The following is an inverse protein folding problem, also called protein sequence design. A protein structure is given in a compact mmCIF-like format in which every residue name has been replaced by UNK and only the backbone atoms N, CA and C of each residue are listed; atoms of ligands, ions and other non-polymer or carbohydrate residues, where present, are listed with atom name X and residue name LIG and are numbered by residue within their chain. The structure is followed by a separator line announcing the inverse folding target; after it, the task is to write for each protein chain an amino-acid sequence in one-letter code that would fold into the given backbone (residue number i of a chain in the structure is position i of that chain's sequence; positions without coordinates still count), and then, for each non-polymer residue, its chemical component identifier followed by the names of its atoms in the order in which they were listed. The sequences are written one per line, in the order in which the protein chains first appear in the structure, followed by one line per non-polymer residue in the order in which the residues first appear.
data_IF_096668035679
#
_entry.id   IF_096668035679
#
_cell.length_a   1.000
_cell.length_b   1.000
_cell.length_c   1.000
_cell.angle_alpha   90.00
_cell.angle_beta   90.00
_cell.angle_gamma   90.00
#
_symmetry.space_group_name_H-M   'P 1'
#
loop_
_entity.id
_entity.type
_entity.pdbx_description
1 polymer ?
#
# COMPACT_ATOMS: atom_id res chain seq x y z
N UNK A 1 -1.28 26.84 23.31
CA UNK A 1 -1.82 28.56 23.62
C UNK A 1 -2.36 28.91 22.70
N UNK A 2 -3.80 28.53 22.37
CA UNK A 2 -5.15 29.14 21.17
C UNK A 2 -6.43 28.82 21.83
N UNK A 3 -6.73 27.96 22.33
CA UNK A 3 -7.68 27.43 22.78
C UNK A 3 -8.91 28.67 23.09
N UNK A 4 -8.49 29.56 23.61
CA UNK A 4 -9.79 30.44 23.66
C UNK A 4 -9.98 31.31 22.80
N UNK A 5 -9.09 31.27 21.99
CA UNK A 5 -9.36 32.06 20.43
C UNK A 5 -10.46 31.48 19.51
N UNK A 6 -10.09 29.71 19.22
CA UNK A 6 -10.63 29.20 18.67
C UNK A 6 -11.61 28.75 19.31
N UNK A 7 -12.38 28.86 20.54
CA UNK A 7 -13.54 28.54 21.23
C UNK A 7 -14.53 30.37 20.51
N UNK A 8 -14.21 31.36 20.66
CA UNK A 8 -14.59 32.56 20.54
C UNK A 8 -14.69 32.54 18.83
N UNK A 9 -13.93 32.27 17.87
CA UNK A 9 -13.96 32.10 16.43
C UNK A 9 -15.14 30.61 16.29
N UNK A 10 -15.10 29.60 16.82
CA UNK A 10 -16.46 28.89 17.19
C UNK A 10 -17.91 29.33 17.41
N UNK A 11 -17.64 29.83 18.36
CA UNK A 11 -18.73 30.67 18.60
C UNK A 11 -19.41 32.00 17.78
N UNK A 12 -18.24 32.25 17.20
CA UNK A 12 -18.82 33.13 16.47
C UNK A 12 -19.35 32.64 14.88
N UNK A 13 -19.33 31.06 14.86
CA UNK A 13 -19.50 30.92 13.45
C UNK A 13 -18.28 30.48 12.41
N UNK A 14 -16.95 31.49 12.41
CA UNK A 14 -15.97 31.52 11.89
C UNK A 14 -15.16 30.20 11.65
N UNK A 15 -15.12 29.93 10.65
CA UNK A 15 -14.07 28.69 10.10
C UNK A 15 -12.68 29.08 10.52
N UNK A 16 -12.02 28.79 10.90
CA UNK A 16 -10.56 28.61 11.69
C UNK A 16 -9.87 27.30 11.57
N UNK A 17 -8.57 27.33 11.59
CA UNK A 17 -7.93 26.61 11.75
C UNK A 17 -6.30 26.77 12.60
N UNK A 18 -5.53 26.01 13.36
CA UNK A 18 -4.15 26.28 13.42
C UNK A 18 -3.43 25.39 12.40
N UNK A 19 -2.41 26.38 12.15
CA UNK A 19 -1.25 26.05 11.11
C UNK A 19 -0.67 25.28 11.79
N UNK A 20 -0.10 24.16 11.43
CA UNK A 20 0.50 23.05 12.13
C UNK A 20 1.48 22.91 11.34
N UNK A 21 3.00 22.57 12.47
CA UNK A 21 4.15 21.96 11.83
C UNK A 21 3.94 20.32 11.08
N UNK A 22 5.17 19.66 10.79
CA UNK A 22 4.61 18.44 10.30
C UNK A 22 5.16 17.19 11.40
N UNK A 23 5.22 17.25 12.10
CA UNK A 23 5.43 16.99 13.86
C UNK A 23 3.98 16.46 14.52
N UNK A 24 3.73 17.60 14.41
CA UNK A 24 2.07 17.57 14.68
C UNK A 24 1.24 17.47 13.77
N UNK A 25 1.56 17.01 12.31
CA UNK A 25 0.32 16.89 11.61
C UNK A 25 0.68 15.57 11.21
N UNK A 26 1.54 14.70 11.52
CA UNK A 26 1.90 13.54 11.88
C UNK A 26 1.29 12.47 13.11
N UNK A 27 1.02 13.54 14.20
CA UNK A 27 0.20 13.05 15.43
C UNK A 27 -0.99 13.21 15.23
N UNK A 28 -1.72 14.09 14.14
CA UNK A 28 -2.67 14.55 13.77
C UNK A 28 -3.45 13.60 14.60
N UNK A 29 -4.96 13.89 15.61
CA UNK A 29 -6.14 12.92 15.60
C UNK A 29 -6.58 12.48 14.22
N UNK A 30 -6.90 13.51 13.67
CA UNK A 30 -7.78 13.30 12.14
C UNK A 30 -7.18 11.45 11.65
N UNK A 31 -5.73 11.63 11.84
CA UNK A 31 -4.66 10.31 10.67
C UNK A 31 -4.67 9.16 11.76
N UNK A 32 -4.24 9.50 13.40
CA UNK A 32 -4.60 8.45 14.30
C UNK A 32 -6.09 7.90 14.59
N UNK A 33 -7.05 8.46 15.12
CA UNK A 33 -7.97 8.31 15.47
C UNK A 33 -8.88 7.50 14.22
N UNK A 34 -9.05 7.73 12.89
CA UNK A 34 -9.05 7.39 12.09
C UNK A 34 -8.77 6.32 11.15
N UNK A 35 -7.21 5.91 12.27
CA UNK A 35 -6.67 4.72 11.89
C UNK A 35 -5.82 4.85 10.20
N UNK A 36 -5.49 5.54 9.91
CA UNK A 36 -4.84 6.15 8.34
C UNK A 36 -3.65 5.95 8.17
N UNK A 37 -2.91 5.20 9.51
CA UNK A 37 -1.81 4.84 9.03
C UNK A 37 -1.34 2.87 8.85
N UNK A 38 -0.69 2.82 7.49
CA UNK A 38 0.05 1.72 7.59
C UNK A 38 1.16 1.50 7.48
N UNK A 39 1.71 0.57 7.96
CA UNK A 39 3.34 0.18 7.68
C UNK A 39 3.14 -0.32 6.56
N UNK A 40 4.32 -0.04 5.67
CA UNK A 40 4.82 -0.59 4.54
C UNK A 40 6.23 -0.86 4.38
N UNK A 41 6.80 -2.26 4.10
CA UNK A 41 8.15 -1.93 3.77
C UNK A 41 8.96 -1.37 2.53
N UNK A 42 9.97 -1.60 2.76
CA UNK A 42 10.49 -0.71 1.56
C UNK A 42 11.68 -1.32 1.52
N UNK A 43 12.80 -1.56 0.24
CA UNK A 43 13.90 -2.44 -0.09
C UNK A 43 14.71 -2.27 1.34
N UNK A 44 15.24 -1.11 2.28
CA UNK A 44 15.85 -1.25 2.80
C UNK A 44 15.23 -0.83 4.90
N UNK A 45 14.02 -0.76 4.76
CA UNK A 45 13.32 -0.31 5.63
C UNK A 45 11.89 -0.69 6.19
N UNK A 46 11.22 0.06 6.90
CA UNK A 46 9.74 0.35 7.09
C UNK A 46 9.06 1.06 7.46
N UNK A 47 8.28 1.66 6.58
CA UNK A 47 7.89 3.53 6.86
C UNK A 47 6.80 3.44 6.92
N UNK A 48 6.05 4.42 7.79
CA UNK A 48 4.68 4.93 7.46
C UNK A 48 4.16 5.16 6.40
N UNK A 49 3.01 4.53 6.05
CA UNK A 49 2.07 5.01 4.55
C UNK A 49 1.11 5.55 4.90
N UNK A 50 0.71 6.85 4.68
CA UNK A 50 -1.21 7.15 4.67
C UNK A 50 -2.25 6.17 3.94
N UNK A 51 -2.90 5.97 4.29
CA UNK A 51 -3.97 5.54 3.20
C UNK A 51 -4.26 6.88 2.13
N UNK A 52 -4.62 5.96 0.87
CA UNK A 52 -5.36 7.27 0.09
C UNK A 52 -6.17 8.09 0.43
N UNK A 53 -6.29 9.53 -0.32
CA UNK A 53 -7.55 10.42 0.76
C UNK A 53 -8.74 9.80 0.77
N UNK A 54 -9.24 9.20 -0.93
CA UNK A 54 -10.03 8.86 -0.49
C UNK A 54 -10.32 7.07 -0.38
N UNK A 55 -11.46 6.77 0.45
CA UNK A 55 -11.40 5.32 1.08
C UNK A 55 -13.14 5.05 0.82
N UNK A 56 -13.46 3.41 0.44
CA UNK A 56 -14.34 3.27 0.00
C UNK A 56 -14.93 1.98 1.29
N UNK A 57 -15.90 2.15 1.68
CA UNK A 57 -16.15 0.51 2.64
C UNK A 57 -16.43 -0.57 2.01
N UNK A 58 -16.63 -0.32 0.86
CA UNK A 58 -15.77 -1.92 0.12
C UNK A 58 -14.64 -2.35 -0.34
N UNK A 59 -13.80 -1.70 -0.61
CA UNK A 59 -12.77 -1.51 -0.86
C UNK A 59 -11.71 -0.75 0.23
N UNK A 60 -10.61 -1.74 0.48
CA UNK A 60 -9.78 -1.55 0.83
C UNK A 60 -8.37 -1.07 -0.14
N UNK A 61 -8.10 0.18 -0.12
CA UNK A 61 -6.71 0.34 -0.56
C UNK A 61 -5.39 -0.67 -0.43
N UNK A 62 -5.04 -1.85 -1.89
CA UNK A 62 -3.48 -2.24 -1.28
C UNK A 62 -2.29 -1.21 -0.96
N UNK A 63 -1.93 -1.34 0.08
CA UNK A 63 -0.43 -0.63 0.90
C UNK A 63 0.45 -1.62 1.25
N UNK A 64 0.79 -2.55 -0.27
CA UNK A 64 1.61 -3.56 0.01
C UNK A 64 2.83 -2.87 0.16
N UNK A 65 4.01 -3.59 0.28
CA UNK A 65 5.30 -3.11 -0.01
C UNK A 65 6.18 -2.47 -1.08
N UNK A 66 6.60 -1.36 -1.41
CA UNK A 66 7.15 -0.46 -2.52
C UNK A 66 8.56 -1.19 -2.60
N UNK A 67 8.34 -1.88 -4.09
CA UNK A 67 9.13 -2.69 -4.26
C UNK A 67 10.54 -2.31 -4.46
N UNK A 68 11.84 -3.44 -4.27
CA UNK A 68 13.15 -3.01 -4.57
C UNK A 68 13.68 -2.36 -5.70
N UNK A 69 14.41 -2.10 -5.77
CA UNK A 69 15.38 -1.62 -7.74
C UNK A 69 15.46 -3.23 -8.18
N UNK A 70 14.61 -3.34 -9.23
CA UNK A 70 14.96 -4.53 -9.79
C UNK A 70 14.20 -5.48 -9.55
N UNK A 71 13.12 -5.40 -8.29
CA UNK A 71 12.57 -6.57 -7.89
C UNK A 71 11.51 -7.63 -8.71
N UNK A 72 11.16 -6.60 -10.26
CA UNK A 72 10.01 -7.09 -10.53
C UNK A 72 10.76 -7.56 -12.01
N UNK A 73 11.57 -6.66 -12.16
CA UNK A 73 12.40 -6.19 -13.97
C UNK A 73 12.22 -7.99 -14.59
N UNK A 74 12.79 -8.75 -14.49
CA UNK A 74 12.75 -10.00 -14.91
C UNK A 74 11.46 -10.58 -15.46
N UNK A 75 10.25 -10.73 -14.21
CA UNK A 75 9.17 -10.85 -14.86
C UNK A 75 8.36 -10.02 -15.77
N UNK A 76 8.21 -8.63 -15.67
CA UNK A 76 7.85 -7.87 -16.77
C UNK A 76 8.31 -7.87 -18.03
N UNK A 77 9.44 -8.03 -18.12
CA UNK A 77 10.72 -8.36 -19.21
C UNK A 77 10.06 -9.70 -20.01
N UNK A 78 9.58 -10.66 -19.27
CA UNK A 78 9.46 -11.83 -19.90
C UNK A 78 7.77 -11.74 -20.24
N UNK A 79 6.91 -11.06 -19.23
CA UNK A 79 5.66 -10.63 -19.79
C UNK A 79 5.59 -9.55 -21.09
N UNK A 80 6.29 -9.10 -21.49
CA UNK A 80 6.82 -8.45 -22.42
C UNK A 80 6.94 -8.82 -23.88
N UNK A 81 7.59 -10.50 -23.82
CA UNK A 81 8.14 -10.98 -24.83
C UNK A 81 9.48 -10.45 -24.89
N UNK A 82 10.48 -10.27 -23.99
CA UNK A 82 11.57 -9.92 -24.14
C UNK A 82 12.47 -11.01 -23.58
N UNK A 83 14.07 -11.20 -24.42
CA UNK A 83 14.61 -12.01 -23.21
C UNK A 83 15.53 -11.26 -21.94
N UNK A 84 15.36 -11.32 -20.83
CA UNK A 84 15.75 -10.71 -19.77
C UNK A 84 17.03 -11.34 -19.83
N UNK A 85 17.95 -12.30 -19.78
CA UNK A 85 19.07 -12.43 -19.95
C UNK A 85 20.06 -11.95 -20.46
N UNK A 86 19.38 -11.69 -21.95
CA UNK A 86 20.34 -10.64 -22.98
C UNK A 86 20.27 -9.05 -22.82
N UNK A 87 19.01 -8.59 -22.22
CA UNK A 87 19.04 -7.20 -21.84
C UNK A 87 19.26 -6.62 -20.21
N UNK A 88 19.85 -7.66 -18.90
CA UNK A 88 20.77 -7.46 -18.21
C UNK A 88 21.82 -7.64 -18.46
N UNK A 89 22.64 -8.66 -19.53
CA UNK A 89 23.98 -8.61 -19.88
C UNK A 89 24.55 -7.66 -20.50
N UNK A 90 23.72 -7.23 -21.32
CA UNK A 90 23.83 -5.93 -22.52
C UNK A 90 23.89 -4.46 -21.25
N UNK A 91 23.18 -4.64 -19.69
CA UNK A 91 23.34 -3.20 -19.20
C UNK A 91 22.06 -2.57 -19.08
N UNK A 92 21.43 -2.80 -20.12
CA UNK A 92 19.88 -2.13 -20.71
C UNK A 92 18.83 -1.96 -19.09
N UNK A 93 18.77 -3.44 -18.43
CA UNK A 93 17.84 -3.78 -17.36
C UNK A 93 18.96 -3.95 -15.82
N UNK A 94 17.85 -3.58 -15.09
CA UNK A 94 18.86 -4.23 -13.46
C UNK A 94 17.71 -4.78 -13.08
N UNK A 95 18.20 -6.22 -12.58
CA UNK A 95 17.51 -7.17 -11.72
C UNK A 95 18.51 -7.44 -10.42
N UNK A 96 17.33 -7.76 -9.23
CA UNK A 96 17.24 -8.13 -8.17
C UNK A 96 17.49 -9.32 -7.84
N UNK A 97 18.70 -10.06 -7.75
CA UNK A 97 18.61 -11.65 -8.05
C UNK A 97 17.80 -12.10 -6.22
N UNK A 98 17.86 -11.62 -5.44
CA UNK A 98 17.17 -11.79 -3.95
C UNK A 98 15.94 -12.14 -4.53
N UNK A 99 14.86 -11.62 -5.28
CA UNK A 99 13.83 -12.21 -5.60
C UNK A 99 13.89 -13.04 -6.52
N UNK A 100 14.50 -14.02 -7.28
CA UNK A 100 14.34 -15.23 -7.93
C UNK A 100 13.49 -16.09 -7.55
N UNK A 101 13.28 -16.34 -6.21
CA UNK A 101 12.93 -17.71 -5.27
C UNK A 101 11.27 -16.94 -5.22
N UNK A 102 10.63 -16.20 -5.03
CA UNK A 102 9.56 -16.18 -4.79
C UNK A 102 8.28 -16.48 -5.68
N UNK A 103 8.33 -16.47 -6.55
CA UNK A 103 7.79 -16.86 -7.63
C UNK A 103 7.02 -18.27 -7.57
N UNK A 104 6.82 -19.14 -6.36
CA UNK A 104 6.18 -19.93 -6.02
C UNK A 104 5.27 -20.19 -5.17
N UNK A 105 5.11 -19.13 -4.28
CA UNK A 105 4.07 -19.35 -3.15
C UNK A 105 2.47 -18.82 -3.16
N UNK A 106 2.74 -17.81 -4.03
CA UNK A 106 1.52 -16.71 -4.26
C UNK A 106 0.00 -17.23 -5.67
N UNK A 107 0.43 -18.49 -5.80
CA UNK A 107 -0.23 -19.14 -6.79
C UNK A 107 -1.51 -20.25 -6.22
N UNK A 108 -1.25 -20.09 -4.65
CA UNK A 108 -2.34 -21.10 -3.64
C UNK A 108 -3.40 -20.64 -4.13
N UNK A 109 -3.69 -19.39 -4.01
CA UNK A 109 -4.83 -18.52 -3.75
C UNK A 109 -6.12 -18.90 -4.44
N UNK A 110 -5.48 -19.35 -6.05
CA UNK A 110 -6.60 -19.81 -7.15
C UNK A 110 -7.58 -20.90 -6.89
N UNK A 111 -6.88 -21.56 -6.19
CA UNK A 111 -7.22 -23.64 -6.56
C UNK A 111 -8.44 -23.98 -5.36
N UNK A 112 -8.77 -23.04 -4.35
CA UNK A 112 -9.35 -23.36 -3.55
C UNK A 112 -11.16 -22.97 -3.37
N UNK A 113 -11.42 -22.34 -5.11
CA UNK A 113 -12.33 -21.98 -5.11
C UNK A 113 -13.25 -23.56 -5.85
N UNK A 114 -12.50 -24.18 -6.32
CA UNK A 114 -13.17 -25.52 -7.18
C UNK A 114 -13.98 -26.37 -6.47
N UNK A 115 -13.52 -26.71 -5.62
CA UNK A 115 -13.92 -27.81 -4.86
C UNK A 115 -15.16 -27.93 -3.90
N UNK A 116 -16.16 -26.66 -3.63
CA UNK A 116 -17.24 -26.84 -3.28
C UNK A 116 -18.07 -26.70 -3.04
N UNK A 117 -19.03 -27.24 -3.79
CA UNK A 117 -20.43 -27.21 -4.33
C UNK A 117 -20.82 -28.82 -3.99
N UNK A 118 -21.78 -28.96 -2.85
CA UNK A 118 -23.02 -29.60 -2.48
C UNK A 118 -23.96 -29.68 -3.35
N UNK A 119 -24.39 -30.76 -4.48
CA UNK A 119 -25.36 -30.68 -4.69
C UNK A 119 -26.44 -31.56 -3.76
N UNK A 120 -26.98 -31.34 -3.46
CA UNK A 120 -28.67 -31.58 -3.14
C UNK A 120 -28.92 -33.03 -2.61
N UNK A 121 -29.31 -32.75 -1.31
CA UNK A 121 -30.26 -34.03 -0.30
C UNK A 121 -31.58 -33.67 -0.50
N UNK A 122 -32.69 -34.45 -1.26
CA UNK A 122 -33.75 -34.77 -1.30
C UNK A 122 -34.15 -35.90 -1.81
N UNK A 123 -35.17 -36.73 -0.60
CA UNK A 123 -35.50 -38.33 -1.12
C UNK A 123 -35.61 -38.94 0.25
#
# INVERSE_FOLDING_TARGET
MNAALEEKLAAAGIPAAQIKQMDQVVAHPQLTERDRWRTVGTEHATARALLPPSTFDDFEAPMGDVPALGQHTRALLIEAGHDPDALLREGIAVHNPVFDDISREDDSCLQDEQQSSPAGRRG
#
